data_IF_623532425537
#
_entry.id   IF_623532425537
#
_cell.length_a   1.000
_cell.length_b   1.000
_cell.length_c   1.000
_cell.angle_alpha   90.00
_cell.angle_beta   90.00
_cell.angle_gamma   90.00
#
_symmetry.space_group_name_H-M   'P 1'
#
loop_
_entity.id
_entity.type
_entity.pdbx_description
1 polymer ?
#
# COMPACT_ATOMS: atom_id res chain seq x y z
N UNK A 1 31.82 51.30 -3.46
CA UNK A 1 30.95 49.96 -3.70
C UNK A 1 30.99 49.22 -2.71
N UNK A 2 32.16 48.45 -1.61
CA UNK A 2 32.11 47.10 -0.88
C UNK A 2 30.79 47.45 -0.11
N UNK A 3 30.73 49.00 0.42
CA UNK A 3 29.40 48.52 1.54
C UNK A 3 27.80 48.61 1.16
N UNK A 4 27.80 48.67 -0.17
CA UNK A 4 26.28 48.13 -0.72
C UNK A 4 26.11 46.83 -1.12
N UNK A 5 27.16 45.66 -1.54
CA UNK A 5 27.35 44.35 -1.90
C UNK A 5 27.11 44.15 -0.38
N UNK A 6 27.78 44.52 0.49
CA UNK A 6 27.11 43.66 2.06
C UNK A 6 25.76 44.25 2.51
N UNK A 7 25.11 45.13 2.21
CA UNK A 7 23.87 45.43 2.36
C UNK A 7 23.09 44.46 1.79
N UNK A 8 23.07 44.24 0.31
CA UNK A 8 22.51 43.28 -0.08
C UNK A 8 22.92 41.66 0.06
N UNK A 9 23.82 41.84 0.23
CA UNK A 9 23.84 39.92 0.78
C UNK A 9 23.39 39.69 2.37
N UNK A 10 22.95 40.66 3.25
CA UNK A 10 22.48 40.64 4.49
C UNK A 10 20.77 40.59 4.18
N UNK A 11 20.35 41.56 3.19
CA UNK A 11 18.80 41.31 3.08
C UNK A 11 18.66 40.29 2.25
N UNK A 12 19.49 39.26 1.34
CA UNK A 12 19.15 38.01 0.89
C UNK A 12 19.34 36.64 1.67
N UNK A 13 20.10 37.06 2.57
CA UNK A 13 19.82 35.91 4.17
C UNK A 13 19.31 36.17 5.14
N UNK A 14 18.03 37.35 5.45
CA UNK A 14 17.20 37.80 6.05
C UNK A 14 16.00 37.14 5.53
N UNK A 15 16.07 37.21 3.86
CA UNK A 15 14.43 36.86 3.04
C UNK A 15 14.52 35.27 3.17
N UNK A 16 15.85 34.72 3.21
CA UNK A 16 15.71 33.29 2.97
C UNK A 16 15.39 32.67 4.89
N UNK A 17 15.32 33.59 5.79
CA UNK A 17 14.82 32.71 7.03
C UNK A 17 13.60 33.16 7.26
N UNK A 18 12.50 33.96 6.30
CA UNK A 18 11.05 34.41 6.40
C UNK A 18 10.47 33.25 5.31
N UNK A 19 11.16 32.70 4.70
CA UNK A 19 10.06 31.86 4.17
C UNK A 19 10.08 30.71 4.60
N UNK A 20 8.38 30.06 4.95
CA UNK A 20 8.27 28.64 5.88
C UNK A 20 8.93 27.81 4.71
N UNK A 21 10.16 26.97 5.38
CA UNK A 21 10.32 26.16 5.09
C UNK A 21 9.38 25.15 3.86
N UNK A 22 9.41 25.21 3.02
CA UNK A 22 8.34 23.70 2.65
C UNK A 22 8.65 22.65 2.95
N UNK A 23 7.67 22.21 3.99
CA UNK A 23 8.00 21.07 4.64
C UNK A 23 6.51 20.02 3.76
N UNK A 24 7.81 19.65 2.96
CA UNK A 24 7.10 18.05 2.08
C UNK A 24 5.52 17.93 2.80
N UNK A 25 4.43 17.45 2.38
CA UNK A 25 3.85 16.63 2.72
C UNK A 25 4.01 14.75 2.99
N UNK A 26 5.35 14.58 2.47
CA UNK A 26 5.52 13.60 2.77
C UNK A 26 6.55 13.05 3.87
N UNK A 27 5.77 11.95 4.69
CA UNK A 27 6.22 11.77 6.00
C UNK A 27 7.08 12.94 7.32
N UNK A 28 6.47 13.48 8.14
CA UNK A 28 7.14 13.99 9.05
C UNK A 28 7.31 12.73 9.97
N UNK A 29 9.03 13.16 9.74
CA UNK A 29 10.23 11.71 10.37
C UNK A 29 10.81 12.78 11.49
N UNK A 30 10.23 12.89 12.62
CA UNK A 30 10.91 13.77 13.57
C UNK A 30 12.39 12.70 14.18
N UNK A 31 13.31 12.91 14.19
CA UNK A 31 14.66 11.89 14.60
C UNK A 31 14.24 11.03 15.37
N UNK A 32 14.33 9.59 15.07
CA UNK A 32 13.98 8.88 15.95
C UNK A 32 15.81 8.40 16.44
N UNK A 33 15.80 8.31 17.40
CA UNK A 33 16.69 7.80 18.32
C UNK A 33 16.47 6.26 18.62
N UNK A 34 16.80 5.63 18.05
CA UNK A 34 16.44 3.94 18.94
C UNK A 34 16.23 4.30 20.34
N UNK A 35 14.96 3.95 21.42
CA UNK A 35 14.81 3.51 22.55
C UNK A 35 15.63 2.63 23.05
N UNK A 36 16.60 1.48 21.84
CA UNK A 36 17.63 0.89 22.42
C UNK A 36 18.18 1.06 21.64
N UNK A 37 19.73 0.31 22.36
CA UNK A 37 20.57 0.02 21.18
C UNK A 37 20.63 -1.11 19.93
N UNK A 38 21.18 -0.58 19.17
CA UNK A 38 20.78 -1.20 17.82
C UNK A 38 21.50 -2.09 17.41
N UNK A 39 22.58 -3.18 18.78
CA UNK A 39 23.16 -4.53 18.64
C UNK A 39 21.25 -5.41 19.18
N UNK A 40 21.27 -4.57 19.98
CA UNK A 40 20.05 -5.50 21.10
C UNK A 40 18.87 -5.68 20.03
N UNK A 41 18.69 -4.58 19.29
CA UNK A 41 17.75 -4.77 18.41
C UNK A 41 17.73 -5.94 17.67
N UNK A 42 18.68 -5.70 16.97
CA UNK A 42 19.32 -6.70 15.68
C UNK A 42 19.21 -8.26 16.39
N UNK A 43 19.58 -7.81 17.24
CA UNK A 43 19.53 -9.72 18.27
C UNK A 43 18.01 -10.24 18.59
N UNK A 44 17.46 -9.04 18.83
CA UNK A 44 15.95 -9.27 19.39
C UNK A 44 15.33 -9.42 18.10
N UNK A 45 15.62 -9.22 17.06
CA UNK A 45 14.47 -9.30 15.86
C UNK A 45 15.22 -11.43 15.62
N UNK A 46 16.34 -11.25 15.24
CA UNK A 46 17.20 -12.79 14.73
C UNK A 46 16.81 -13.56 15.87
N UNK A 47 16.53 -13.51 17.40
CA UNK A 47 15.97 -14.28 17.96
C UNK A 47 14.51 -14.46 17.90
N UNK A 48 13.85 -13.38 17.91
CA UNK A 48 12.12 -13.79 17.21
C UNK A 48 12.14 -14.68 16.52
N UNK A 49 12.41 -14.30 15.19
CA UNK A 49 12.42 -15.02 13.95
C UNK A 49 12.76 -16.16 14.06
N UNK A 50 14.30 -16.92 14.66
CA UNK A 50 14.03 -18.32 14.95
C UNK A 50 13.96 -18.78 16.05
N UNK A 51 13.27 -18.72 17.15
CA UNK A 51 12.15 -19.18 17.66
C UNK A 51 10.80 -19.45 17.39
N UNK A 52 10.23 -17.99 16.51
CA UNK A 52 9.31 -18.32 16.06
C UNK A 52 9.31 -19.51 14.84
N UNK A 53 10.35 -19.59 13.81
CA UNK A 53 10.38 -20.91 13.44
C UNK A 53 10.56 -22.29 13.80
N UNK A 54 11.08 -22.26 15.11
CA UNK A 54 11.63 -23.94 16.18
C UNK A 54 9.43 -24.07 16.44
N UNK A 55 9.22 -22.84 17.12
CA UNK A 55 7.92 -22.58 17.17
C UNK A 55 7.19 -23.47 16.47
N UNK A 56 6.82 -23.06 15.28
CA UNK A 56 6.16 -23.57 14.12
C UNK A 56 6.58 -24.69 13.64
N UNK A 57 7.74 -25.37 13.95
CA UNK A 57 8.31 -26.73 13.58
C UNK A 57 7.69 -27.24 14.48
N UNK A 58 7.31 -27.12 15.78
CA UNK A 58 6.76 -27.96 16.35
C UNK A 58 5.15 -28.06 17.63
N UNK A 59 4.49 -26.83 16.97
CA UNK A 59 3.58 -26.49 17.18
C UNK A 59 2.92 -26.66 16.61
N UNK A 60 2.98 -26.57 15.11
CA UNK A 60 1.95 -26.58 14.12
C UNK A 60 2.75 -27.54 12.97
N UNK A 61 2.11 -28.93 13.67
CA UNK A 61 2.69 -30.16 13.07
C UNK A 61 1.50 -30.44 11.45
N UNK A 62 0.84 -30.49 11.92
CA UNK A 62 0.05 -30.14 10.39
C UNK A 62 -1.45 -28.93 10.13
N UNK A 63 -1.58 -28.66 8.59
CA UNK A 63 -2.42 -27.24 8.53
C UNK A 63 -3.37 -26.82 9.01
N UNK A 64 -3.68 -26.09 9.35
CA UNK A 64 -4.44 -25.33 10.14
C UNK A 64 -5.39 -24.05 10.01
N UNK A 65 -4.89 -23.44 8.56
CA UNK A 65 -5.63 -22.29 7.90
C UNK A 65 -5.84 -22.74 6.63
N UNK A 66 -5.28 -23.73 6.01
CA UNK A 66 -5.49 -24.11 4.64
C UNK A 66 -7.03 -24.97 5.06
N UNK A 67 -7.25 -25.50 5.92
CA UNK A 67 -8.69 -26.56 6.55
C UNK A 67 -9.21 -25.34 7.44
N UNK A 68 -9.01 -23.86 7.24
CA UNK A 68 -10.14 -23.83 8.45
C UNK A 68 -10.92 -22.93 6.90
N UNK A 69 -11.91 -23.98 7.03
CA UNK A 69 -13.13 -23.72 6.34
C UNK A 69 -14.45 -22.71 6.51
N UNK A 70 -15.36 -21.65 6.64
CA UNK A 70 -16.41 -21.58 7.28
C UNK A 70 -16.13 -20.21 8.21
N UNK A 71 -16.95 -19.61 8.41
CA UNK A 71 -16.99 -18.55 9.25
C UNK A 71 -18.04 -18.14 10.26
N UNK A 72 -18.73 -17.90 11.17
CA UNK A 72 -19.16 -17.88 12.23
C UNK A 72 -19.79 -16.20 11.63
N UNK A 73 -21.14 -16.60 11.37
CA UNK A 73 -22.19 -15.49 10.65
C UNK A 73 -22.39 -14.70 12.49
N UNK A 74 -22.46 -13.35 12.05
CA UNK A 74 -22.41 -12.32 13.17
C UNK A 74 -23.48 -11.69 12.72
N UNK A 75 -24.30 -10.93 11.55
CA UNK A 75 -24.88 -9.86 11.52
C UNK A 75 -25.22 -10.26 10.02
N UNK A 76 -26.58 -10.24 9.62
CA UNK A 76 -26.85 -9.67 8.00
C UNK A 76 -26.89 -8.12 8.10
N UNK A 77 -26.46 -8.00 6.92
CA UNK A 77 -26.34 -6.29 6.28
C UNK A 77 -27.16 -6.22 5.31
N UNK A 78 -27.87 -5.17 5.85
CA UNK A 78 -29.06 -5.01 4.20
C UNK A 78 -28.63 -4.10 3.40
N UNK A 79 -29.45 -4.24 2.45
CA UNK A 79 -28.93 -3.93 0.66
C UNK A 79 -28.44 -2.33 0.43
N UNK A 80 -29.50 -1.46 1.82
CA UNK A 80 -29.42 -0.23 1.75
C UNK A 80 -27.93 0.81 2.01
N UNK A 81 -27.12 -0.26 3.34
CA UNK A 81 -26.32 0.02 3.28
C UNK A 81 -24.86 -0.15 2.90
N UNK A 82 -25.08 -0.94 1.37
CA UNK A 82 -24.44 -1.00 -0.32
C UNK A 82 -24.21 -0.14 -0.64
N UNK A 83 -25.51 0.50 -0.95
CA UNK A 83 -26.00 1.77 -1.52
C UNK A 83 -25.85 2.91 -0.72
N UNK A 84 -25.95 2.89 0.44
CA UNK A 84 -25.22 4.04 1.06
C UNK A 84 -23.35 4.64 1.26
N UNK A 85 -23.32 3.01 1.19
CA UNK A 85 -21.64 3.36 1.28
C UNK A 85 -21.01 3.41 0.07
N UNK A 86 -21.67 3.17 -1.26
CA UNK A 86 -21.21 3.53 -2.59
C UNK A 86 -21.95 4.90 -2.81
N UNK A 87 -22.86 5.42 -2.53
CA UNK A 87 -23.03 6.80 -2.65
C UNK A 87 -22.02 7.82 -1.88
N UNK A 88 -21.94 7.49 -0.70
CA UNK A 88 -20.65 8.21 0.07
C UNK A 88 -19.06 7.81 -0.45
N UNK A 89 -18.81 7.14 -1.21
CA UNK A 89 -17.78 6.44 -2.22
C UNK A 89 -18.11 7.53 -3.10
N UNK A 90 -18.54 7.76 -3.56
CA UNK A 90 -18.98 8.65 -4.90
C UNK A 90 -18.80 9.90 -4.35
N UNK A 91 -19.77 10.55 -3.51
CA UNK A 91 -19.86 12.22 -3.11
C UNK A 91 -18.29 12.14 -2.46
N UNK A 92 -17.32 11.36 -1.58
CA UNK A 92 -16.18 11.60 -1.46
C UNK A 92 -15.21 12.19 -3.01
N UNK A 93 -15.31 11.20 -3.64
CA UNK A 93 -14.46 11.46 -5.03
C UNK A 93 -15.29 12.49 -5.52
N UNK A 94 -16.42 12.54 -6.07
CA UNK A 94 -16.40 14.36 -6.50
C UNK A 94 -16.20 15.49 -5.46
N UNK A 95 -16.15 15.30 -4.05
CA UNK A 95 -15.53 16.48 -3.31
C UNK A 95 -14.14 16.73 -3.82
N UNK A 96 -13.26 15.42 -3.34
CA UNK A 96 -11.99 15.69 -3.92
C UNK A 96 -11.49 15.81 -4.87
N UNK A 97 -12.20 15.75 -6.21
CA UNK A 97 -12.31 16.07 -7.71
C UNK A 97 -12.67 17.56 -7.45
N UNK A 98 -13.41 18.13 -7.26
CA UNK A 98 -14.10 19.86 -6.60
C UNK A 98 -12.82 20.22 -6.38
N UNK A 99 -12.54 19.61 -5.16
CA UNK A 99 -11.35 20.51 -4.22
C UNK A 99 -10.13 20.99 -4.55
N UNK A 100 -9.52 19.96 -6.01
CA UNK A 100 -8.35 19.63 -6.57
C UNK A 100 -8.09 20.56 -7.56
N UNK A 101 -9.80 20.44 -8.40
CA UNK A 101 -9.58 21.35 -9.72
C UNK A 101 -9.82 22.90 -9.50
N UNK A 102 -10.85 22.90 -8.54
CA UNK A 102 -11.12 24.39 -8.01
C UNK A 102 -10.54 25.26 -6.77
N UNK A 103 -10.18 24.55 -6.01
CA UNK A 103 -9.56 24.88 -4.70
C UNK A 103 -8.12 25.57 -4.75
N UNK A 104 -7.89 25.86 -3.57
CA UNK A 104 -6.11 25.68 -3.06
C UNK A 104 -5.27 25.16 -4.22
N UNK A 105 -4.13 25.40 -4.79
CA UNK A 105 -3.57 24.65 -4.95
C UNK A 105 -1.90 24.71 -4.58
N UNK A 106 -2.26 24.99 -2.79
CA UNK A 106 -1.39 24.86 -1.60
C UNK A 106 -2.17 23.34 -1.10
N UNK A 107 -1.06 22.28 -1.22
CA UNK A 107 -1.17 20.59 -1.33
C UNK A 107 -1.64 20.91 0.76
N UNK A 108 -1.32 21.75 1.50
CA UNK A 108 -1.31 21.47 2.80
C UNK A 108 -2.62 22.27 3.29
N UNK A 109 -3.48 23.07 2.12
CA UNK A 109 -4.67 24.11 2.36
C UNK A 109 -5.82 23.05 0.94
N UNK A 110 -5.35 22.37 0.93
CA UNK A 110 -6.64 21.17 -0.70
C UNK A 110 -6.92 19.88 0.35
N UNK A 111 -7.94 19.65 0.37
CA UNK A 111 -8.50 17.92 0.77
C UNK A 111 -7.83 17.15 0.06
N UNK A 112 -7.80 17.55 -1.26
CA UNK A 112 -7.51 16.04 -2.66
C UNK A 112 -6.25 15.47 -1.91
N UNK A 113 -5.14 16.01 -1.89
CA UNK A 113 -3.54 14.76 -1.38
C UNK A 113 -3.97 14.42 -0.05
N UNK A 114 -4.59 14.95 1.04
CA UNK A 114 -4.92 14.63 2.28
C UNK A 114 -5.78 12.94 2.03
N UNK A 115 -6.87 13.54 1.15
CA UNK A 115 -7.71 12.29 1.00
C UNK A 115 -7.21 11.28 0.22
N UNK A 116 -6.20 11.15 -0.66
CA UNK A 116 -5.44 10.10 -1.64
C UNK A 116 -4.74 9.76 -0.95
N UNK A 117 -3.55 10.68 -0.35
CA UNK A 117 -1.91 9.96 0.17
C UNK A 117 -2.41 9.58 1.79
N UNK A 118 -3.29 10.22 2.37
CA UNK A 118 -3.60 9.81 3.57
C UNK A 118 -4.93 8.47 3.83
N UNK A 119 -6.22 9.29 3.55
CA UNK A 119 -7.01 8.44 3.72
C UNK A 119 -7.40 7.23 2.79
N UNK A 120 -7.18 7.14 1.68
CA UNK A 120 -7.39 5.99 0.59
C UNK A 120 -5.85 5.00 0.48
N UNK A 121 -4.84 5.54 0.34
CA UNK A 121 -3.42 5.06 0.39
C UNK A 121 -3.17 4.48 1.35
N UNK A 122 -3.53 5.17 3.05
CA UNK A 122 -3.39 4.29 3.60
C UNK A 122 -4.36 4.26 4.96
N UNK A 123 -5.15 5.13 5.30
CA UNK A 123 -6.42 4.83 5.92
C UNK A 123 -6.90 3.78 5.65
N UNK A 124 -7.27 3.17 4.42
CA UNK A 124 -8.12 1.93 3.90
C UNK A 124 -7.47 1.06 4.38
N UNK A 125 -5.74 0.60 3.62
CA UNK A 125 -5.39 -0.46 4.95
C UNK A 125 -5.55 -1.04 6.03
N UNK A 126 -5.34 0.26 6.71
CA UNK A 126 -5.60 0.16 8.34
C UNK A 126 -6.90 -0.43 8.71
N UNK A 127 -7.76 0.61 8.06
CA UNK A 127 -9.85 -0.52 8.00
C UNK A 127 -9.26 -1.70 7.52
N UNK A 128 -8.79 -2.40 6.74
CA UNK A 128 -9.01 -3.53 5.83
C UNK A 128 -8.84 -4.64 6.71
N UNK A 129 -7.24 -4.43 7.76
CA UNK A 129 -6.80 -5.12 8.61
C UNK A 129 -8.19 -5.40 9.42
N UNK A 130 -8.98 -4.97 9.95
CA UNK A 130 -9.92 -4.54 10.96
C UNK A 130 -11.06 -5.23 10.30
N UNK A 131 -11.63 -4.65 10.00
CA UNK A 131 -12.97 -4.90 9.04
C UNK A 131 -13.33 -5.51 8.10
N UNK A 132 -12.36 -5.87 7.34
CA UNK A 132 -12.23 -6.74 6.07
C UNK A 132 -12.55 -5.70 4.66
N UNK A 133 -12.84 -5.90 3.90
CA UNK A 133 -12.80 -5.58 2.36
C UNK A 133 -13.69 -4.02 2.46
N UNK A 134 -13.44 -3.27 3.13
CA UNK A 134 -14.23 -1.66 3.39
C UNK A 134 -14.37 -0.88 1.66
N UNK A 135 -13.18 -0.92 1.14
CA UNK A 135 -13.22 -0.19 -0.28
C UNK A 135 -14.32 -1.04 -0.83
N UNK A 136 -14.17 -2.33 -1.23
CA UNK A 136 -15.49 -2.45 -2.76
C UNK A 136 -16.58 -1.93 -1.87
N UNK A 137 -16.56 -1.53 -0.51
CA UNK A 137 -18.26 -0.80 -0.40
C UNK A 137 -18.52 0.63 -0.11
N UNK A 138 -17.39 0.85 -0.55
CA UNK A 138 -17.05 2.50 -0.77
C UNK A 138 -16.27 3.22 -2.04
N UNK A 139 -16.13 2.21 -2.92
CA UNK A 139 -15.54 2.19 -4.10
C UNK A 139 -16.90 3.31 -4.93
N UNK A 140 -16.24 4.01 -5.36
CA UNK A 140 -17.05 5.08 -6.48
C UNK A 140 -17.40 4.82 -7.70
N UNK A 141 -16.17 4.40 -8.68
CA UNK A 141 -16.78 3.54 -9.70
C UNK A 141 -17.40 2.47 -9.72
N UNK A 142 -17.27 1.92 -8.80
CA UNK A 142 -18.64 0.16 -8.52
C UNK A 142 -19.99 0.77 -8.37
N UNK A 143 -19.42 1.62 -7.74
CA UNK A 143 -21.07 2.31 -7.49
C UNK A 143 -21.89 2.76 -8.81
N UNK A 144 -21.11 3.82 -9.48
CA UNK A 144 -21.14 4.20 -10.62
C UNK A 144 -21.87 3.36 -11.20
N UNK A 145 -20.93 2.41 -11.64
CA UNK A 145 -21.33 1.07 -12.84
C UNK A 145 -22.54 0.31 -12.26
N UNK A 146 -22.34 0.33 -11.22
CA UNK A 146 -23.40 -0.76 -10.67
C UNK A 146 -24.94 0.47 -10.96
N UNK A 147 -24.83 1.56 -10.51
CA UNK A 147 -26.39 2.36 -10.75
C UNK A 147 -26.58 2.35 -12.55
N UNK A 148 -25.53 2.18 -13.47
CA UNK A 148 -25.46 2.73 -14.52
C UNK A 148 -26.18 1.27 -15.24
N UNK A 149 -25.69 -0.08 -14.83
CA UNK A 149 -26.10 -1.47 -14.97
C UNK A 149 -27.90 -1.28 -14.83
N UNK A 150 -28.05 -1.05 -13.78
CA UNK A 150 -29.04 -1.08 -12.97
C UNK A 150 -30.49 0.49 -14.10
N UNK A 151 -30.27 0.90 -14.01
CA UNK A 151 -30.67 2.09 -15.02
C UNK A 151 -31.07 1.41 -16.40
N UNK A 152 -29.78 0.98 -16.72
CA UNK A 152 -30.16 0.51 -18.21
C UNK A 152 -30.19 -0.42 -18.85
N UNK A 153 -30.34 -1.87 -17.29
CA UNK A 153 -31.53 -2.70 -17.20
C UNK A 153 -32.76 -2.40 -17.16
N UNK A 154 -33.18 -1.30 -16.28
CA UNK A 154 -34.78 -0.96 -16.97
C UNK A 154 -35.33 0.06 -17.87
N UNK A 155 -34.46 0.49 -18.44
CA UNK A 155 -35.08 1.48 -19.64
C UNK A 155 -34.90 0.07 -20.73
N UNK A 156 -33.76 -0.91 -20.79
CA UNK A 156 -34.02 -1.84 -21.49
C UNK A 156 -35.67 -2.46 -21.67
N UNK A 157 -36.40 -2.52 -22.72
CA UNK A 157 -37.69 -3.30 -22.72
C UNK A 157 -37.97 -4.61 -22.80
N UNK A 158 -36.38 -5.61 -23.10
CA UNK A 158 -36.33 -6.68 -23.06
C UNK A 158 -35.72 -7.44 -22.04
N UNK A 159 -35.70 -6.66 -20.66
CA UNK A 159 -34.50 -7.39 -19.57
C UNK A 159 -33.31 -7.40 -19.85
N UNK A 160 -32.88 -8.08 -18.63
CA UNK A 160 -31.02 -7.81 -18.34
C UNK A 160 -30.34 -8.50 -20.45
N UNK A 161 -31.33 -9.61 -21.11
CA UNK A 161 -30.59 -9.99 -22.12
C UNK A 161 -30.31 -8.80 -22.92
N UNK A 162 -31.17 -7.73 -23.11
CA UNK A 162 -30.99 -7.05 -23.91
C UNK A 162 -29.55 -6.06 -24.24
N UNK A 163 -28.78 -6.25 -22.77
CA UNK A 163 -27.19 -5.21 -22.83
C UNK A 163 -26.65 -6.61 -23.77
N UNK A 164 -25.00 -5.95 -24.23
CA UNK A 164 -24.27 -6.49 -24.88
C UNK A 164 -23.88 -7.30 -23.41
N UNK A 165 -22.96 -8.88 -23.79
CA UNK A 165 -22.90 -9.39 -22.95
C UNK A 165 -21.37 -9.01 -22.98
N UNK A 166 -20.73 -9.19 -21.19
CA UNK A 166 -19.35 -8.68 -21.11
C UNK A 166 -18.25 -8.97 -21.50
N UNK A 167 -17.00 -8.76 -22.55
CA UNK A 167 -15.86 -9.72 -22.85
C UNK A 167 -15.30 -10.92 -22.08
N UNK A 168 -14.66 -11.20 -22.44
CA UNK A 168 -14.02 -12.58 -21.31
C UNK A 168 -12.65 -11.87 -21.07
N UNK A 169 -12.34 -11.73 -20.18
CA UNK A 169 -11.17 -11.10 -19.74
C UNK A 169 -10.12 -12.18 -19.84
N UNK A 170 -8.81 -11.84 -20.12
CA UNK A 170 -7.36 -12.45 -20.65
C UNK A 170 -6.86 -13.18 -19.43
N UNK A 171 -7.47 -14.38 -19.19
CA UNK A 171 -6.31 -14.85 -18.20
C UNK A 171 -5.16 -14.74 -18.09
N UNK A 172 -4.45 -14.48 -19.38
CA UNK A 172 -3.06 -13.79 -19.19
C UNK A 172 -2.74 -12.41 -18.38
N UNK A 173 -3.25 -11.61 -18.67
CA UNK A 173 -3.65 -10.39 -17.96
C UNK A 173 -3.75 -10.37 -16.98
N UNK A 174 -4.64 -11.46 -15.98
CA UNK A 174 -4.57 -11.47 -14.70
C UNK A 174 -4.73 -10.44 -13.76
N UNK A 175 -3.84 -9.95 -12.92
CA UNK A 175 -3.59 -8.92 -12.22
C UNK A 175 -2.36 -8.05 -12.59
N UNK A 176 -1.84 -8.14 -14.02
CA UNK A 176 -0.62 -7.23 -14.18
C UNK A 176 -1.29 -5.81 -14.56
N UNK A 177 -2.80 -5.47 -14.64
CA UNK A 177 -3.03 -4.30 -14.54
C UNK A 177 -3.17 -3.41 -13.33
N UNK A 178 -3.76 -4.35 -11.82
CA UNK A 178 -3.55 -3.57 -11.05
C UNK A 178 -1.98 -3.77 -10.49
N UNK A 179 -0.75 -4.11 -10.76
CA UNK A 179 0.51 -4.33 -10.65
C UNK A 179 1.00 -2.75 -11.39
N UNK A 180 0.38 -2.39 -12.24
CA UNK A 180 1.12 -1.00 -13.13
C UNK A 180 0.37 -0.10 -12.84
N UNK A 181 -0.84 -0.56 -12.30
CA UNK A 181 -1.34 0.83 -11.61
C UNK A 181 -1.31 1.23 -10.11
N UNK A 182 -0.64 0.49 -8.89
CA UNK A 182 0.06 0.55 -7.90
C UNK A 182 1.35 0.96 -8.59
N UNK A 183 2.38 0.73 -9.31
CA UNK A 183 3.57 1.22 -9.43
C UNK A 183 3.62 2.72 -10.31
N UNK A 184 2.27 3.12 -11.03
CA UNK A 184 2.07 4.04 -11.69
C UNK A 184 1.85 5.16 -10.48
N UNK A 185 0.44 4.95 -9.35
CA UNK A 185 0.52 5.60 -8.36
C UNK A 185 1.88 5.48 -7.65
N UNK A 186 3.04 4.67 -7.31
CA UNK A 186 3.74 5.43 -6.49
C UNK A 186 4.89 6.07 -7.24
N UNK A 187 4.58 5.80 -8.91
CA UNK A 187 5.41 6.74 -9.58
C UNK A 187 5.12 8.19 -9.34
N UNK A 188 4.20 8.70 -9.28
CA UNK A 188 3.07 10.02 -9.29
C UNK A 188 3.41 10.62 -7.67
N UNK A 189 3.61 9.54 -6.66
CA UNK A 189 3.82 10.17 -5.38
C UNK A 189 5.17 9.94 -5.21
N UNK A 190 6.03 9.50 -5.39
CA UNK A 190 7.69 8.80 -5.06
C UNK A 190 8.51 10.27 -6.04
N UNK A 191 7.87 10.18 -7.42
CA UNK A 191 9.34 10.70 -8.55
C UNK A 191 8.44 11.58 -9.01
N UNK A 192 7.18 12.04 -9.20
CA UNK A 192 7.00 13.25 -10.23
C UNK A 192 6.82 14.18 -9.02
N UNK A 193 7.48 15.35 -10.07
CA UNK A 193 7.68 16.74 -9.62
C UNK A 193 6.24 17.66 -8.99
N UNK A 194 5.54 17.45 -9.28
CA UNK A 194 3.72 17.87 -9.58
C UNK A 194 2.63 16.44 -8.54
N UNK A 195 3.84 15.50 -8.13
CA UNK A 195 2.93 14.04 -7.19
C UNK A 195 1.71 14.98 -6.40
N UNK A 196 2.30 16.08 -5.56
CA UNK A 196 1.23 16.64 -4.92
C UNK A 196 0.56 17.39 -5.04
N UNK A 197 0.07 18.80 -6.75
CA UNK A 197 -0.87 19.17 -7.10
C UNK A 197 -1.59 19.17 -6.81
N UNK A 198 -3.11 19.46 -6.24
CA UNK A 198 -4.06 19.19 -6.26
C UNK A 198 -4.91 19.14 -7.50
N UNK A 199 -4.86 19.77 -8.18
CA UNK A 199 -5.29 19.76 -9.75
C UNK A 199 -4.60 18.83 -10.57
N UNK A 200 -3.54 18.13 -10.47
CA UNK A 200 -2.75 17.09 -10.72
C UNK A 200 -3.32 15.97 -10.56
N UNK A 201 -3.41 16.06 -9.18
CA UNK A 201 -4.42 14.66 -8.78
C UNK A 201 -5.61 14.52 -9.13
N UNK A 202 -6.06 15.81 -8.87
CA UNK A 202 -7.84 15.21 -9.73
C UNK A 202 -7.83 14.90 -10.91
N UNK A 203 -6.88 15.19 -11.81
CA UNK A 203 -7.24 14.81 -12.80
C UNK A 203 -6.69 13.40 -13.16
N UNK A 204 -5.46 13.05 -12.14
CA UNK A 204 -5.35 11.76 -12.12
C UNK A 204 -6.15 10.65 -11.77
N UNK A 205 -6.88 11.23 -11.05
CA UNK A 205 -8.43 10.22 -10.53
C UNK A 205 -9.22 10.64 -11.27
N UNK A 206 -9.78 11.46 -12.05
CA UNK A 206 -10.37 11.42 -13.33
C UNK A 206 -10.02 10.49 -14.03
N UNK A 207 -8.77 10.54 -14.75
CA UNK A 207 -8.25 9.38 -15.19
C UNK A 207 -8.22 8.27 -15.06
N UNK A 208 -7.91 7.61 -13.54
CA UNK A 208 -8.07 6.77 -12.87
C UNK A 208 -9.47 5.98 -13.27
N UNK A 209 -10.66 6.22 -12.69
CA UNK A 209 -11.96 6.39 -12.08
C UNK A 209 -12.90 5.85 -13.99
N UNK A 210 -12.13 7.10 -15.02
CA UNK A 210 -12.75 6.88 -16.07
C UNK A 210 -12.10 5.54 -16.77
N UNK A 211 -10.91 5.05 -16.81
CA UNK A 211 -9.99 3.66 -16.76
C UNK A 211 -10.95 2.45 -16.28
N UNK A 212 -11.38 2.55 -15.30
CA UNK A 212 -12.14 1.60 -14.06
C UNK A 212 -13.50 1.43 -14.83
N UNK A 213 -14.04 2.44 -15.00
CA UNK A 213 -15.85 2.45 -15.45
C UNK A 213 -15.62 1.64 -16.73
N UNK A 214 -14.15 2.24 -18.12
CA UNK A 214 -14.04 1.35 -18.84
C UNK A 214 -14.03 0.05 -19.28
N UNK A 215 -13.40 -0.21 -18.18
CA UNK A 215 -12.84 -1.70 -17.98
C UNK A 215 -13.91 -2.31 -16.98
N UNK A 216 -14.81 -1.85 -16.07
CA UNK A 216 -15.95 -2.46 -15.76
C UNK A 216 -16.85 -2.65 -16.87
N UNK A 217 -17.17 -1.84 -17.82
CA UNK A 217 -18.12 -1.92 -19.08
C UNK A 217 -17.45 -2.50 -19.99
N UNK A 218 -16.53 -2.82 -20.47
CA UNK A 218 -15.84 -4.28 -21.14
C UNK A 218 -15.61 -5.72 -21.10
N UNK A 219 -15.10 -5.82 -19.23
CA UNK A 219 -15.35 -6.96 -18.91
C UNK A 219 -16.26 -7.42 -17.51
N UNK A 220 -16.97 -6.68 -17.45
CA UNK A 220 -17.86 -6.92 -16.39
C UNK A 220 -17.78 -6.45 -14.67
N UNK A 221 -18.53 -5.67 -14.06
CA UNK A 221 -18.02 -5.08 -13.07
C UNK A 221 -17.52 -5.84 -11.52
N UNK A 222 -17.69 -6.78 -11.64
CA UNK A 222 -16.54 -8.08 -10.10
C UNK A 222 -15.30 -8.40 -11.16
N UNK A 223 -15.86 -8.82 -12.34
CA UNK A 223 -14.33 -9.41 -12.75
C UNK A 223 -13.07 -8.85 -12.81
N UNK A 224 -13.73 -7.17 -13.24
CA UNK A 224 -12.51 -6.29 -13.30
C UNK A 224 -12.22 -5.87 -12.08
N UNK A 225 -12.72 -5.56 -11.10
CA UNK A 225 -12.80 -4.87 -9.65
C UNK A 225 -12.15 -6.05 -9.03
N UNK A 226 -12.32 -7.63 -9.40
CA UNK A 226 -11.18 -8.31 -8.46
C UNK A 226 -9.76 -8.95 -8.96
N UNK A 227 -9.54 -8.00 -10.58
CA UNK A 227 -8.34 -8.49 -11.08
C UNK A 227 -7.28 -7.41 -11.48
N UNK A 228 -8.25 -5.66 -12.11
CA UNK A 228 -7.48 -4.99 -12.79
C UNK A 228 -7.55 -4.14 -12.14
N UNK A 229 -8.94 -3.15 -11.01
CA UNK A 229 -8.87 -2.39 -9.87
C UNK A 229 -7.48 -2.90 -9.27
N UNK A 230 -6.32 -1.71 -9.34
CA UNK A 230 -5.38 -1.49 -8.65
C UNK A 230 -5.49 -1.06 -7.03
N UNK A 231 -6.22 -0.32 -6.65
CA UNK A 231 -6.47 0.42 -5.07
C UNK A 231 -7.80 -1.16 -4.43
N UNK A 232 -8.57 -1.71 -5.49
CA UNK A 232 -9.39 -2.82 -5.11
C UNK A 232 -8.56 -3.71 -4.68
N UNK A 233 -8.02 -4.21 -5.86
CA UNK A 233 -7.16 -5.34 -5.89
C UNK A 233 -5.92 -5.62 -3.80
N UNK A 234 -5.38 -4.16 -4.38
CA UNK A 234 -4.37 -4.19 -3.42
C UNK A 234 -4.75 -4.10 -1.50
N UNK A 235 -6.19 -3.26 -1.38
CA UNK A 235 -7.14 -3.59 -0.33
C UNK A 235 -7.89 -4.60 0.33
N UNK A 236 -8.21 -5.04 -1.28
CA UNK A 236 -8.73 -6.93 -1.03
C UNK A 236 -7.59 -7.70 -0.66
N UNK A 237 -6.42 -7.59 -1.12
CA UNK A 237 -5.33 -8.59 -0.28
C UNK A 237 -4.70 -8.54 1.22
N UNK A 238 -5.16 -7.03 1.52
CA UNK A 238 -5.02 -6.86 3.03
C UNK A 238 -6.10 -7.23 3.78
N UNK A 239 -7.62 -6.98 2.94
CA UNK A 239 -8.14 -7.54 3.80
C UNK A 239 -8.62 -9.12 3.80
N UNK A 240 -7.49 -9.50 3.11
CA UNK A 240 -7.35 -11.33 3.12
C UNK A 240 -6.94 -11.68 4.72
N UNK A 241 -6.40 -10.32 5.55
CA UNK A 241 -5.80 -10.83 6.87
C UNK A 241 -6.42 -10.82 7.66
N UNK A 242 -7.54 -10.09 7.90
CA UNK A 242 -9.08 -9.35 8.76
C UNK A 242 -9.77 -10.89 9.14
N UNK A 243 -9.85 -10.62 10.54
CA UNK A 243 -10.80 -11.50 11.40
C UNK A 243 -12.08 -11.47 10.52
N UNK A 244 -12.75 -9.92 10.22
CA UNK A 244 -14.29 -10.26 9.86
C UNK A 244 -13.72 -10.15 7.91
N UNK A 245 -14.73 -11.11 7.71
CA UNK A 245 -15.65 -11.07 5.98
C UNK A 245 -16.90 -10.85 5.88
N UNK A 246 -16.80 -10.24 4.62
CA UNK A 246 -18.47 -9.90 4.28
C UNK A 246 -18.62 -10.58 3.00
N UNK A 247 -19.88 -11.42 3.14
CA UNK A 247 -19.89 -12.39 1.86
C UNK A 247 -21.44 -12.07 1.44
N UNK A 248 -21.74 -11.42 0.25
CA UNK A 248 -22.46 -10.99 0.12
C UNK A 248 -23.77 -10.21 1.29
N UNK A 249 -24.44 -10.28 1.70
CA UNK A 249 -25.52 -9.48 2.48
C UNK A 249 -24.84 -9.88 4.35
N UNK A 250 -24.34 -10.72 4.23
CA UNK A 250 -23.73 -11.34 6.02
C UNK A 250 -22.36 -11.28 5.97
N UNK A 251 -22.08 -10.57 7.35
CA UNK A 251 -21.02 -10.59 8.29
C UNK A 251 -20.73 -11.42 8.60
N UNK A 252 -19.13 -12.01 8.77
CA UNK A 252 -19.11 -13.53 8.95
C UNK A 252 -17.30 -13.05 9.87
N UNK A 253 -17.45 -13.48 10.88
CA UNK A 253 -16.12 -13.65 11.70
C UNK A 253 -15.58 -14.75 11.24
N UNK A 254 -13.95 -14.93 10.66
CA UNK A 254 -13.00 -15.77 10.56
C UNK A 254 -12.00 -15.70 10.70
N UNK A 255 -11.35 -16.99 11.13
CA UNK A 255 -9.87 -17.36 12.17
C UNK A 255 -9.00 -16.44 11.01
N UNK A 256 -8.23 -15.27 11.91
CA UNK A 256 -7.09 -14.04 11.13
C UNK A 256 -6.11 -15.17 10.28
N UNK A 257 -5.85 -14.63 8.92
CA UNK A 257 -5.08 -15.13 7.89
C UNK A 257 -5.46 -16.32 7.10
N UNK A 258 -6.62 -17.24 7.70
CA UNK A 258 -7.37 -18.26 7.17
C UNK A 258 -8.05 -18.22 5.46
N UNK A 259 -8.42 -16.54 5.22
CA UNK A 259 -8.58 -16.24 4.18
C UNK A 259 -7.57 -15.47 2.94
N UNK A 260 -6.22 -15.58 3.47
CA UNK A 260 -5.13 -14.94 2.80
C UNK A 260 -4.74 -16.48 1.89
N UNK A 261 -4.63 -17.87 2.45
CA UNK A 261 -4.11 -18.85 2.13
C UNK A 261 -5.12 -19.35 0.62
N UNK A 262 -6.54 -18.57 0.58
CA UNK A 262 -7.79 -18.61 -0.27
C UNK A 262 -7.29 -17.46 -1.64
N UNK A 263 -6.40 -16.79 -1.50
CA UNK A 263 -6.12 -15.75 -2.50
C UNK A 263 -5.63 -15.98 -4.08
N UNK A 264 -6.39 -15.75 -4.63
CA UNK A 264 -6.24 -16.35 -6.04
C UNK A 264 -4.81 -15.86 -6.94
N UNK A 265 -4.12 -16.67 -6.47
CA UNK A 265 -3.05 -16.88 -7.52
C UNK A 265 -2.96 -17.04 -9.28
N UNK A 266 -3.14 -15.84 -9.59
CA UNK A 266 -3.33 -15.65 -11.12
C UNK A 266 -2.23 -15.21 -11.19
N UNK A 267 -1.95 -14.71 -12.56
CA UNK A 267 -0.67 -14.02 -13.29
C UNK A 267 -0.68 -12.58 -13.00
N UNK A 268 0.36 -11.97 -12.31
CA UNK A 268 0.59 -10.21 -11.89
C UNK A 268 0.91 -10.59 -10.53
N UNK A 269 0.11 -11.29 -9.93
CA UNK A 269 -0.44 -11.34 -8.41
C UNK A 269 0.89 -11.40 -7.43
N UNK A 270 1.79 -11.94 -7.87
CA UNK A 270 3.19 -11.81 -7.47
C UNK A 270 3.58 -10.83 -7.89
N UNK A 271 3.94 -9.86 -8.71
CA UNK A 271 4.09 -8.99 -9.62
C UNK A 271 3.37 -7.54 -8.19
N UNK A 272 2.21 -7.60 -8.41
CA UNK A 272 1.44 -6.86 -7.10
C UNK A 272 2.33 -6.66 -5.73
N UNK A 273 2.22 -7.76 -5.45
CA UNK A 273 3.48 -8.10 -4.20
C UNK A 273 4.69 -7.56 -4.35
N UNK A 274 5.46 -8.01 -5.16
CA UNK A 274 6.51 -7.47 -5.10
C UNK A 274 6.89 -5.87 -5.10
N UNK A 275 5.73 -5.00 -6.15
CA UNK A 275 5.52 -3.76 -6.52
C UNK A 275 5.15 -2.85 -4.96
N UNK A 276 4.07 -3.57 -4.38
CA UNK A 276 3.43 -3.33 -3.24
C UNK A 276 4.68 -3.04 -2.16
N UNK A 277 5.51 -3.92 -2.17
CA UNK A 277 6.46 -3.98 -1.04
C UNK A 277 7.57 -3.19 -1.34
N UNK A 278 8.42 -3.41 -2.78
CA UNK A 278 9.28 -2.68 -3.42
C UNK A 278 9.26 -1.05 -3.38
N UNK A 279 8.05 -0.76 -4.01
CA UNK A 279 7.61 1.00 -3.55
C UNK A 279 7.85 1.15 -2.31
N UNK A 280 6.82 1.18 -1.04
CA UNK A 280 7.21 1.46 0.62
C UNK A 280 8.59 0.92 0.89
N UNK A 281 8.98 0.47 0.00
CA UNK A 281 10.72 0.06 0.76
C UNK A 281 11.28 1.27 0.02
N UNK A 282 11.34 1.47 -1.04
CA UNK A 282 11.85 2.94 -1.81
C UNK A 282 11.68 3.69 -0.86
N UNK A 283 10.32 4.00 -0.88
CA UNK A 283 9.66 4.79 -0.34
C UNK A 283 10.70 5.54 1.13
N UNK A 284 10.42 4.65 2.32
CA UNK A 284 11.86 4.39 3.08
C UNK A 284 12.85 4.77 3.06
N UNK A 285 13.45 3.88 2.11
CA UNK A 285 14.87 4.14 1.34
C UNK A 285 15.21 5.41 0.93
N UNK A 286 14.56 6.31 0.66
CA UNK A 286 14.98 7.15 -0.04
C UNK A 286 14.86 8.25 1.11
N UNK A 287 14.52 8.32 2.08
CA UNK A 287 14.68 9.02 2.77
C UNK A 287 15.72 9.16 3.64
N UNK A 288 16.43 7.74 3.90
CA UNK A 288 17.50 7.83 4.50
C UNK A 288 19.10 8.17 4.01
N UNK A 289 20.03 8.37 4.92
CA UNK A 289 21.03 8.81 4.68
C UNK A 289 21.69 7.89 3.62
N UNK A 290 21.34 7.08 2.63
CA UNK A 290 22.44 5.99 2.28
C UNK A 290 22.09 6.69 0.83
N UNK A 291 20.51 7.02 0.68
CA UNK A 291 20.14 7.53 -0.65
C UNK A 291 20.74 9.07 -1.10
N UNK A 292 20.55 9.68 0.35
CA UNK A 292 20.78 11.18 0.07
C UNK A 292 22.29 11.07 0.06
N UNK A 293 23.23 10.31 0.00
CA UNK A 293 24.78 10.17 -0.08
C UNK A 293 24.49 9.63 -1.73
N UNK A 294 24.23 9.08 -2.39
CA UNK A 294 23.88 8.33 -3.30
C UNK A 294 23.76 9.23 -5.03
N UNK A 295 22.46 9.65 -4.22
CA UNK A 295 21.28 10.47 -5.43
C UNK A 295 21.94 11.18 -6.08
N UNK A 296 22.69 12.20 -5.07
CA UNK A 296 23.05 13.70 -6.15
C UNK A 296 24.65 13.38 -6.91
N UNK A 297 24.82 12.93 -6.16
CA UNK A 297 26.33 12.19 -7.49
C UNK A 297 25.84 11.63 -9.00
N UNK A 298 24.46 10.38 -8.96
CA UNK A 298 23.93 10.23 -9.70
C UNK A 298 23.39 11.35 -10.70
N UNK A 299 22.32 12.13 -9.75
CA UNK A 299 22.16 12.99 -10.35
C UNK A 299 23.05 14.50 -11.30
N UNK A 300 24.18 14.41 -10.94
CA UNK A 300 25.71 15.43 -11.18
C UNK A 300 25.69 14.46 -12.60
N UNK A 301 26.03 13.00 -12.74
CA UNK A 301 26.42 12.32 -13.74
C UNK A 301 25.39 12.47 -15.03
N UNK A 302 23.97 12.54 -14.57
CA UNK A 302 23.17 12.63 -15.58
C UNK A 302 22.86 13.97 -16.42
N UNK A 303 22.91 15.62 -15.09
CA UNK A 303 23.16 16.54 -15.64
C UNK A 303 24.95 16.56 -16.90
N UNK A 304 25.44 16.01 -16.20
CA UNK A 304 26.49 16.27 -17.38
C UNK A 304 26.33 15.75 -18.47
N UNK A 305 25.27 14.78 -18.51
CA UNK A 305 25.31 13.83 -19.89
C UNK A 305 24.05 14.93 -20.59
N UNK A 306 23.74 16.05 -20.18
CA UNK A 306 23.15 16.63 -20.32
C UNK A 306 21.60 17.06 -20.01
N UNK A 307 20.92 16.08 -19.58
CA UNK A 307 19.67 16.36 -18.75
C UNK A 307 19.63 17.70 -17.95
N UNK A 308 18.35 18.27 -17.78
CA UNK A 308 17.83 19.05 -16.70
C UNK A 308 18.05 18.59 -15.34
N UNK A 309 17.75 19.36 -14.69
CA UNK A 309 17.88 19.16 -12.75
C UNK A 309 16.34 18.01 -12.96
N UNK A 310 15.89 18.68 -13.06
CA UNK A 310 14.51 18.05 -13.03
C UNK A 310 14.32 17.20 -13.68
N UNK A 311 14.71 16.69 -15.22
CA UNK A 311 14.92 15.78 -15.95
C UNK A 311 15.66 14.44 -15.23
N UNK A 312 17.19 14.77 -14.65
CA UNK A 312 17.86 14.17 -13.84
C UNK A 312 17.13 13.43 -12.85
N UNK A 313 16.79 14.08 -11.63
CA UNK A 313 15.90 14.28 -10.46
C UNK A 313 14.72 12.92 -10.34
N UNK A 314 14.05 13.19 -11.60
CA UNK A 314 12.78 12.19 -11.94
C UNK A 314 13.20 11.03 -12.44
N UNK A 315 14.51 10.77 -13.14
CA UNK A 315 15.51 9.24 -13.81
C UNK A 315 15.76 8.87 -12.80
N UNK A 316 16.53 9.26 -11.66
CA UNK A 316 17.43 8.72 -10.77
C UNK A 316 16.06 8.16 -9.67
N UNK A 317 15.41 8.83 -9.22
CA UNK A 317 14.57 8.26 -8.56
C UNK A 317 13.49 7.49 -9.09
N UNK A 318 13.27 7.20 -10.29
CA UNK A 318 12.56 6.35 -11.31
C UNK A 318 13.56 4.78 -11.37
N UNK A 319 15.24 5.12 -11.50
CA UNK A 319 15.56 3.84 -11.70
C UNK A 319 15.84 3.33 -9.67
N UNK A 320 15.45 4.05 -8.88
CA UNK A 320 15.80 3.60 -7.43
C UNK A 320 14.39 2.52 -7.31
N UNK A 321 13.10 2.60 -7.59
CA UNK A 321 12.44 2.97 -7.13
C UNK A 321 11.95 1.41 -7.96
N UNK A 322 12.34 1.46 -9.35
CA UNK A 322 12.47 0.28 -10.34
C UNK A 322 13.77 -0.91 -9.90
N UNK A 323 14.61 -0.33 -9.55
CA UNK A 323 15.78 -1.33 -8.45
C UNK A 323 15.48 -2.04 -7.52
N UNK A 324 14.26 -1.37 -6.66
CA UNK A 324 14.15 -1.57 -5.24
C UNK A 324 12.52 -2.85 -5.49
N UNK A 325 11.89 -2.72 -6.85
CA UNK A 325 10.84 -3.33 -7.07
C UNK A 325 11.49 -4.87 -7.38
N UNK A 326 12.50 -4.80 -8.32
CA UNK A 326 13.24 -5.96 -8.78
C UNK A 326 14.29 -6.37 -7.67
N UNK A 327 14.68 -5.82 -7.24
CA UNK A 327 15.68 -6.56 -5.43
C UNK A 327 14.76 -7.58 -4.57
N UNK A 328 13.23 -6.76 -4.00
CA UNK A 328 11.83 -7.61 -4.18
C UNK A 328 11.61 -8.95 -4.62
N UNK A 329 11.72 -8.43 -5.85
CA UNK A 329 11.76 -9.46 -7.12
C UNK A 329 12.59 -10.97 -7.10
N UNK A 330 13.71 -10.54 -7.65
CA UNK A 330 15.02 -11.16 -7.08
C UNK A 330 15.14 -12.11 -6.01
N UNK A 331 14.72 -11.35 -4.64
CA UNK A 331 15.01 -12.00 -3.34
C UNK A 331 14.09 -12.84 -3.35
N UNK A 332 12.58 -12.83 -3.90
CA UNK A 332 11.74 -13.56 -3.85
C UNK A 332 11.78 -14.89 -4.73
N UNK A 333 12.03 -15.11 -5.64
CA UNK A 333 12.46 -15.54 -6.75
C UNK A 333 13.65 -16.79 -6.37
N UNK A 334 14.84 -16.05 -5.79
CA UNK A 334 16.10 -16.87 -5.07
C UNK A 334 15.17 -17.92 -4.05
N UNK A 335 14.61 -17.52 -3.20
CA UNK A 335 13.67 -18.32 -2.35
C UNK A 335 13.03 -19.53 -2.86
N UNK A 336 12.14 -19.05 -4.54
CA UNK A 336 11.50 -20.11 -5.43
C UNK A 336 12.45 -21.08 -5.78
N UNK A 337 13.68 -20.44 -6.57
CA UNK A 337 14.63 -21.48 -6.46
C UNK A 337 15.29 -22.27 -5.70
N UNK A 338 15.33 -22.17 -4.40
CA UNK A 338 15.97 -22.44 -3.33
C UNK A 338 14.80 -23.74 -2.78
N UNK A 339 13.37 -23.52 -3.08
CA UNK A 339 12.72 -24.55 -2.50
C UNK A 339 12.48 -25.50 -3.67
N UNK A 340 12.63 -24.85 -5.34
CA UNK A 340 13.27 -26.11 -6.37
C UNK A 340 13.92 -27.13 -6.23
N UNK A 341 14.74 -26.44 -5.38
CA UNK A 341 16.12 -27.55 -5.64
C UNK A 341 16.40 -28.41 -4.42
N UNK A 342 14.91 -28.36 -3.69
CA UNK A 342 14.77 -29.45 -2.86
C UNK A 342 13.71 -30.54 -3.35
N UNK A 343 12.94 -29.44 -4.41
CA UNK A 343 11.85 -30.74 -5.11
C UNK A 343 12.12 -30.76 -6.77
N UNK A 344 12.53 -30.91 -7.48
CA UNK A 344 12.82 -30.33 -8.54
C UNK A 344 11.59 -30.98 -9.63
N UNK A 345 10.41 -31.75 -9.12
CA UNK A 345 9.65 -31.86 -9.61
C UNK A 345 8.54 -31.38 -9.77
N UNK A 346 8.55 -29.78 -9.22
CA UNK A 346 7.89 -29.06 -9.36
C UNK A 346 8.19 -27.65 -10.01
N UNK A 347 7.52 -27.02 -11.20
CA UNK A 347 8.19 -25.87 -12.22
C UNK A 347 8.15 -24.62 -11.02
N UNK A 348 9.08 -23.68 -11.06
CA UNK A 348 9.90 -22.55 -10.51
C UNK A 348 8.07 -21.94 -10.39
N UNK A 349 7.54 -21.15 -11.78
CA UNK A 349 6.52 -20.38 -11.92
C UNK A 349 5.10 -21.32 -10.98
N UNK A 350 4.79 -22.43 -10.67
CA UNK A 350 3.43 -22.82 -9.75
C UNK A 350 3.93 -23.06 -8.33
N UNK A 351 5.31 -23.05 -7.70
CA UNK A 351 5.78 -23.20 -6.49
C UNK A 351 5.70 -21.09 -6.37
N UNK A 352 6.19 -20.41 -6.71
CA UNK A 352 5.73 -18.69 -7.02
C UNK A 352 4.32 -18.82 -6.33
N UNK A 353 3.62 -19.16 -7.46
CA UNK A 353 1.72 -18.79 -7.57
C UNK A 353 1.30 -19.52 -6.32
N UNK A 354 1.82 -20.28 -5.83
CA UNK A 354 1.41 -21.42 -4.45
C UNK A 354 1.95 -20.44 -3.32
N UNK A 355 3.53 -20.14 -2.94
CA UNK A 355 3.52 -19.35 -1.86
C UNK A 355 3.06 -17.81 -2.18
N UNK A 356 2.36 -16.95 -2.73
CA UNK A 356 2.52 -15.95 -3.34
C UNK A 356 1.66 -15.46 -1.98
N UNK A 357 0.81 -15.92 -1.06
CA UNK A 357 0.25 -14.86 -0.11
C UNK A 357 0.67 -14.81 0.75
N UNK A 358 2.18 -15.67 1.15
CA UNK A 358 3.10 -15.36 2.33
C UNK A 358 3.49 -14.40 2.14
N UNK A 359 3.50 -13.65 1.32
CA UNK A 359 3.78 -11.78 0.96
C UNK A 359 2.78 -10.69 1.54
N UNK A 360 1.54 -11.77 1.39
CA UNK A 360 0.43 -9.95 2.22
C UNK A 360 0.77 -9.60 3.15
N UNK A 361 0.76 -10.48 4.80
CA UNK A 361 1.01 -10.36 5.80
C UNK A 361 2.46 -8.96 5.81
N UNK A 362 3.58 -9.57 5.15
CA UNK A 362 4.79 -8.70 4.89
C UNK A 362 4.49 -7.45 4.43
N UNK A 363 4.08 -6.82 2.99
CA UNK A 363 3.23 -6.22 2.11
C UNK A 363 2.85 -5.60 3.20
N UNK A 364 1.71 -5.68 3.95
CA UNK A 364 0.78 -5.02 4.77
C UNK A 364 1.93 -4.37 6.19
N UNK A 365 3.07 -5.34 6.65
CA UNK A 365 3.67 -5.10 8.08
C UNK A 365 4.48 -4.13 7.61
N UNK A 366 4.85 -3.61 6.34
CA UNK A 366 5.79 -2.69 5.78
C UNK A 366 4.76 -1.26 5.57
N UNK A 367 3.92 -1.30 5.04
CA UNK A 367 2.17 0.04 4.98
C UNK A 367 2.37 0.35 6.41
N UNK A 368 2.16 -0.68 7.46
CA UNK A 368 1.89 -0.14 8.80
C UNK A 368 2.96 0.60 9.42
N UNK A 369 3.86 -0.02 9.51
CA UNK A 369 5.13 0.72 9.52
C UNK A 369 5.76 1.16 9.35
N UNK A 370 5.54 1.88 8.07
CA UNK A 370 5.91 2.95 7.52
C UNK A 370 5.00 3.95 7.44
N UNK A 371 3.83 3.78 7.11
CA UNK A 371 2.64 5.42 7.16
C UNK A 371 2.03 5.32 8.77
N UNK A 372 1.86 4.64 9.51
CA UNK A 372 1.42 4.83 10.75
C UNK A 372 1.28 6.44 11.57
N UNK A 373 2.25 7.12 11.10
CA UNK A 373 2.61 8.00 11.90
C UNK A 373 2.04 8.86 10.75
N UNK A 374 2.48 8.47 9.59
CA UNK A 374 1.45 9.95 8.87
C UNK A 374 -0.10 9.77 8.96
N UNK A 375 -0.48 8.71 9.14
CA UNK A 375 -2.14 8.01 9.62
C UNK A 375 -2.23 9.29 11.22
N UNK A 376 -1.37 8.98 12.01
CA UNK A 376 -1.29 9.24 13.38
C UNK A 376 -1.93 10.97 13.57
N UNK A 377 -0.74 11.56 12.44
CA UNK A 377 -0.47 12.72 12.87
C UNK A 377 -1.28 13.73 11.08
N UNK A 378 -1.05 13.23 9.99
CA UNK A 378 -1.45 13.93 8.94
C UNK A 378 -3.43 13.20 9.01
N UNK A 379 -4.14 12.59 9.54
CA UNK A 379 -5.29 11.91 9.28
C UNK A 379 -5.89 13.16 10.32
N UNK A 380 -5.71 13.89 11.42
CA UNK A 380 -5.86 14.67 12.05
C UNK A 380 -6.60 15.95 11.01
N UNK A 381 -5.63 16.19 9.90
CA UNK A 381 -5.88 17.53 9.02
C UNK A 381 -7.23 17.20 8.68
N UNK A 382 -7.34 16.04 8.23
CA UNK A 382 -8.72 15.54 7.92
C UNK A 382 -9.69 16.35 8.24
N UNK A 383 -9.66 17.05 9.52
CA UNK A 383 -10.94 17.57 10.25
C UNK A 383 -10.89 18.97 9.97
N UNK A 384 -9.57 19.56 9.65
CA UNK A 384 -9.73 21.44 9.28
C UNK A 384 -10.12 21.12 7.98
N UNK A 385 -9.23 20.45 7.13
CA UNK A 385 -9.54 19.94 5.95
C UNK A 385 -10.91 19.95 5.23
N UNK A 386 -11.70 19.26 5.50
CA UNK A 386 -13.38 19.31 5.52
C UNK A 386 -13.93 20.12 5.89
N UNK A 387 -13.90 20.81 6.78
CA UNK A 387 -14.79 22.36 7.30
C UNK A 387 -14.30 23.23 6.02
N UNK A 388 -12.79 23.38 5.31
CA UNK A 388 -12.58 24.33 4.82
C UNK A 388 -11.66 23.72 3.41
N UNK A 389 -13.06 22.84 2.48
CA UNK A 389 -11.93 21.62 1.46
C UNK A 389 -11.49 22.59 0.59
N UNK A 390 -12.30 23.81 0.00
CA UNK A 390 -11.36 24.66 -1.08
C UNK A 390 -10.10 25.43 -0.79
N UNK A 391 -9.56 25.84 1.07
CA UNK A 391 -8.83 26.70 1.63
C UNK A 391 -9.37 27.79 1.09
N UNK A 392 -10.41 28.73 0.96
CA UNK A 392 -10.70 29.72 0.83
C UNK A 392 -11.43 30.27 2.58
N UNK A 393 -11.37 29.86 3.47
CA UNK A 393 -11.47 30.19 5.01
C UNK A 393 -12.80 29.91 5.16
N UNK A 394 -13.55 28.53 4.55
CA UNK A 394 -14.72 28.30 5.26
C UNK A 394 -14.57 27.29 6.53
N UNK A 395 -15.58 27.36 6.67
CA UNK A 395 -15.87 26.60 8.38
C UNK A 395 -17.54 25.67 8.25
N UNK A 396 -17.42 24.72 7.31
CA UNK A 396 -18.76 23.86 7.09
C UNK A 396 -18.91 23.33 8.36
N UNK A 397 -18.25 22.32 9.28
CA UNK A 397 -18.47 21.97 10.29
C UNK A 397 -17.75 22.44 12.00
N UNK A 398 -17.53 23.74 11.59
CA UNK A 398 -16.65 24.31 13.10
C UNK A 398 -15.64 24.17 13.35
N UNK A 399 -13.98 23.57 12.35
CA UNK A 399 -13.84 22.67 12.72
C UNK A 399 -12.22 23.06 12.22
N UNK A 400 -12.12 24.38 11.40
CA UNK A 400 -11.44 25.04 10.42
C UNK A 400 -9.87 25.49 10.86
N UNK A 401 -10.46 25.60 12.55
CA UNK A 401 -9.17 26.30 13.08
C UNK A 401 -8.58 24.96 13.78
N UNK A 402 -9.18 23.71 13.79
CA UNK A 402 -8.34 22.59 14.55
C UNK A 402 -6.64 22.64 14.13
N UNK A 403 -6.01 21.67 14.86
CA UNK A 403 -4.44 22.08 14.54
C UNK A 403 -3.64 20.50 14.70
N UNK A 404 -2.89 20.11 14.38
CA UNK A 404 -2.46 18.71 14.30
C UNK A 404 -1.85 18.38 15.53
N UNK A 405 -2.19 17.81 16.35
CA UNK A 405 -1.42 17.41 17.97
C UNK A 405 -0.41 16.05 17.99
N UNK A 406 0.78 16.50 17.82
CA UNK A 406 1.78 15.97 17.75
C UNK A 406 1.91 14.90 19.42
N UNK A 407 1.58 15.35 20.27
CA UNK A 407 1.25 14.95 21.46
C UNK A 407 0.30 13.23 21.15
N UNK A 408 -0.64 13.22 20.46
CA UNK A 408 -1.22 11.78 20.34
C UNK A 408 -0.58 10.59 20.74
N UNK A 409 0.65 10.68 20.34
CA UNK A 409 1.27 9.11 20.26
C UNK A 409 3.34 10.10 20.19
N UNK A 410 3.75 9.15 20.89
CA UNK A 410 5.60 10.26 20.97
C UNK A 410 5.90 9.32 20.30
N UNK A 411 7.25 9.56 19.95
CA UNK A 411 7.90 8.86 19.19
C UNK A 411 8.31 7.42 19.22
N UNK A 412 8.59 6.98 20.90
CA UNK A 412 8.77 5.50 21.61
C UNK A 412 7.44 4.75 21.04
N UNK A 413 6.17 5.57 21.24
CA UNK A 413 5.05 5.10 20.73
C UNK A 413 4.79 4.48 18.92
N UNK A 414 5.67 5.33 18.48
CA UNK A 414 5.31 5.06 16.80
C UNK A 414 6.29 3.75 17.03
N UNK A 415 7.46 3.95 17.23
CA UNK A 415 8.99 2.97 16.99
C UNK A 415 8.12 1.49 17.62
N UNK A 416 7.11 1.61 19.17
CA UNK A 416 6.90 0.35 19.09
C UNK A 416 5.79 -0.23 18.36
N UNK A 417 5.25 0.36 17.29
CA UNK A 417 3.86 -0.13 16.34
C UNK A 417 5.13 -0.09 15.14
N UNK A 418 5.72 0.38 14.86
CA UNK A 418 6.69 -0.18 13.72
C UNK A 418 7.57 -1.38 14.01
N UNK A 419 8.19 -1.58 14.94
CA UNK A 419 8.31 -2.89 15.12
C UNK A 419 7.43 -4.16 15.33
N UNK A 420 6.56 -3.90 16.43
CA UNK A 420 5.24 -4.71 16.28
C UNK A 420 4.99 -5.46 15.06
N UNK A 421 4.40 -4.14 13.63
CA UNK A 421 3.99 -4.30 12.79
C UNK A 421 4.79 -5.67 11.99
N UNK A 422 6.45 -4.93 11.91
CA UNK A 422 7.35 -5.69 11.20
C UNK A 422 6.99 -6.84 11.55
N UNK A 423 7.62 -7.74 12.85
CA UNK A 423 7.60 -8.58 14.28
C UNK A 423 6.48 -9.28 13.54
N UNK A 424 4.81 -9.06 13.78
CA UNK A 424 4.22 -9.54 13.33
C UNK A 424 3.78 -10.14 12.11
N UNK A 425 3.94 -9.20 10.69
CA UNK A 425 3.94 -9.34 9.51
C UNK A 425 4.66 -10.71 9.33
N UNK A 426 5.99 -10.56 9.53
CA UNK A 426 6.94 -11.15 9.35
C UNK A 426 6.79 -12.52 9.87
N UNK A 427 6.27 -12.73 11.03
CA UNK A 427 5.68 -14.16 11.75
C UNK A 427 4.63 -14.79 11.01
N UNK A 428 3.68 -13.49 10.67
CA UNK A 428 2.16 -14.23 9.88
C UNK A 428 2.35 -14.51 8.87
N UNK A 429 3.69 -14.02 7.70
CA UNK A 429 3.97 -14.62 6.58
C UNK A 429 4.40 -15.97 6.83
N UNK A 430 5.39 -16.10 7.63
CA UNK A 430 5.99 -17.39 7.85
C UNK A 430 4.94 -18.78 7.96
N UNK A 431 4.33 -18.26 9.34
CA UNK A 431 2.74 -19.15 9.47
C UNK A 431 2.60 -19.63 8.05
N UNK A 432 1.83 -18.82 7.30
CA UNK A 432 1.09 -18.57 5.80
C UNK A 432 1.99 -19.83 5.03
N UNK A 433 3.23 -19.47 4.98
CA UNK A 433 4.25 -20.43 4.33
C UNK A 433 4.43 -21.56 4.54
N UNK A 434 4.28 -21.86 6.05
CA UNK A 434 4.65 -22.99 6.85
C UNK A 434 2.89 -23.86 6.26
N UNK A 435 1.95 -23.23 6.64
CA UNK A 435 0.69 -24.18 6.23
C UNK A 435 0.60 -24.39 5.16
N UNK A 436 1.20 -23.89 4.29
CA UNK A 436 0.96 -24.25 2.39
C UNK A 436 2.32 -25.21 2.27
N UNK A 437 3.47 -25.26 2.74
CA UNK A 437 4.60 -26.37 2.64
C UNK A 437 4.13 -27.26 3.15
N UNK A 438 3.37 -27.76 4.94
CA UNK A 438 2.44 -28.61 5.00
C UNK A 438 1.31 -29.65 3.56
N UNK A 439 0.62 -28.75 3.21
CA UNK A 439 0.08 -29.07 2.08
C UNK A 439 0.43 -29.32 1.14
N UNK A 440 2.06 -28.94 0.88
CA UNK A 440 2.15 -29.15 -0.74
C UNK A 440 3.32 -30.23 -0.71
N UNK A 441 3.90 -30.45 0.17
CA UNK A 441 4.73 -31.77 0.23
C UNK A 441 4.15 -32.55 1.77
N UNK A 442 4.16 -33.91 0.98
CA UNK A 442 3.35 -34.96 2.04
C UNK A 442 4.92 -35.49 2.78
N UNK A 443 5.58 -35.73 2.52
CA UNK A 443 6.68 -35.90 2.95
C UNK A 443 7.36 -34.86 3.97
N UNK A 444 7.54 -34.93 5.78
CA UNK A 444 8.09 -34.59 6.47
C UNK A 444 9.03 -33.64 6.15
N UNK A 445 9.84 -34.63 5.68
CA UNK A 445 11.25 -34.37 5.65
C UNK A 445 11.63 -33.10 4.41
N UNK A 446 10.99 -33.29 3.74
CA UNK A 446 11.13 -32.55 2.09
C UNK A 446 10.92 -30.90 2.45
N UNK A 447 9.24 -30.79 3.34
CA UNK A 447 8.53 -30.06 3.88
C UNK A 447 9.67 -29.14 4.51
N UNK A 448 10.82 -29.64 6.00
CA UNK A 448 11.38 -29.24 6.56
C UNK A 448 12.57 -28.64 6.10
N UNK A 449 12.93 -29.37 5.01
CA UNK A 449 13.76 -28.88 4.09
C UNK A 449 13.70 -27.84 3.07
N UNK A 450 12.77 -27.63 2.50
CA UNK A 450 12.31 -26.13 1.64
C UNK A 450 11.95 -25.66 2.85
N UNK A 451 11.37 -25.51 4.01
CA UNK A 451 11.38 -24.03 5.23
C UNK A 451 13.09 -23.50 5.64
N UNK A 452 13.78 -24.36 5.50
CA UNK A 452 15.68 -23.12 5.12
C UNK A 452 15.49 -22.42 4.40
N UNK A 453 14.74 -22.57 3.07
CA UNK A 453 14.55 -21.40 2.07
C UNK A 453 14.20 -20.41 2.03
N UNK A 454 12.84 -20.22 2.66
CA UNK A 454 12.02 -19.63 3.58
C UNK A 454 12.12 -19.16 4.55
N UNK A 455 12.76 -19.51 5.35
CA UNK A 455 13.57 -19.13 6.40
C UNK A 455 14.39 -18.08 6.26
N UNK A 456 15.34 -18.31 5.33
CA UNK A 456 16.96 -17.20 4.47
C UNK A 456 15.89 -16.45 4.08
N UNK A 457 15.01 -16.11 3.06
CA UNK A 457 14.39 -15.24 2.40
C UNK A 457 13.81 -14.60 3.24
N UNK A 458 12.97 -14.76 4.59
CA UNK A 458 12.01 -14.38 5.38
C UNK A 458 13.69 -13.01 6.08
N UNK A 459 14.44 -14.09 6.84
CA UNK A 459 15.54 -13.22 7.05
C UNK A 459 15.94 -11.75 6.85
N UNK A 460 15.98 -12.20 5.07
CA UNK A 460 16.66 -11.18 3.62
C UNK A 460 15.36 -10.02 4.07
N UNK A 461 14.39 -10.43 4.06
CA UNK A 461 13.10 -9.25 4.03
C UNK A 461 13.50 -8.86 5.32
N UNK A 462 12.87 -9.57 6.38
CA UNK A 462 13.48 -8.57 8.07
C UNK A 462 14.40 -7.90 8.16
N UNK A 463 15.84 -8.71 7.73
CA UNK A 463 17.19 -7.52 7.92
C UNK A 463 17.49 -6.38 7.04
N UNK A 464 16.26 -6.40 5.85
CA UNK A 464 16.09 -5.53 4.63
C UNK A 464 15.25 -3.89 5.67
N UNK A 465 14.29 -4.73 6.48
CA UNK A 465 13.33 -4.14 7.23
C UNK A 465 13.78 -3.01 7.91
N UNK A 466 14.38 -4.43 8.79
CA UNK A 466 15.45 -3.55 10.22
C UNK A 466 16.51 -2.58 9.82
N UNK A 467 17.24 -2.70 9.16
CA UNK A 467 17.89 -2.12 7.96
C UNK A 467 17.45 -0.40 7.47
N UNK A 468 15.80 -0.60 7.00
CA UNK A 468 15.52 0.36 6.27
C UNK A 468 15.01 1.26 7.54
N UNK A 469 14.50 0.68 8.64
CA UNK A 469 13.96 1.43 9.73
C UNK A 469 15.18 2.18 10.47
N UNK A 470 15.95 1.59 11.05
CA UNK A 470 17.25 1.68 11.45
C UNK A 470 17.84 2.67 10.64
N UNK A 471 17.81 3.15 9.46
CA UNK A 471 18.91 4.34 8.58
C UNK A 471 18.03 5.11 8.73
N UNK A 472 16.36 5.28 8.42
CA UNK A 472 15.28 6.64 8.46
C UNK A 472 16.05 7.41 9.96
N UNK A 473 16.05 6.37 11.14
CA UNK A 473 16.33 6.50 12.38
C UNK A 473 17.34 7.49 12.65
N UNK A 474 18.71 7.33 11.85
CA UNK A 474 20.28 7.92 11.70
C UNK A 474 20.58 9.44 10.64
#
# INVERSE_FOLDING_TARGET
>A
MRRRLALWLAGTCGLALALPAAAAAHGLVGRQDLPIPRWLFAWGAAVVLVVSFVALAVLWPRPRLEEAGGGRRLLAVPAVVDVLAGALGVAGFAAVVYAGLAGSQTPTANLAPTVIYVLVWVGIPFASILLGDVFRAVNPWRAVARAAAWLAGRASRGGADALPAALDYPARLGRWPAAAGILAFAWVELVATNGSDPSTLAILALLYAGAQLVGMSLFGIDRWSDNADAFGVYFGLFASVAPLRRRGRVLEAVRPLSRTTQVAAVPGTVALLCVAIGTTSFDGFSEGPTWSSIAPDLQTAFIDLGLTQEGALRLVFTLGLVAMVVLVAAFYRLGVAGMRSVDRGQGAGVLARRFAHSLVPIALAYVVAHYFSLLAYQGQATAYLASDPLGDGSDLFGTAATAIDYSVVSANGIWYVQVGALVAGHVAGLVLAHDRALVTWREQRTAARSQYWMLLVMLGFTSLGLWLLSAGAA
#
